data_IF_323537570804
#
_entry.id   IF_323537570804
#
_cell.length_a   1.000
_cell.length_b   1.000
_cell.length_c   1.000
_cell.angle_alpha   90.00
_cell.angle_beta   90.00
_cell.angle_gamma   90.00
#
_symmetry.space_group_name_H-M   'P 1'
#
loop_
_entity.id
_entity.type
_entity.pdbx_description
1 polymer ?
#
# COMPACT_ATOMS: atom_id res chain seq x y z
N UNK A 1 -20.87 9.75 -21.48
CA UNK A 1 -21.46 9.93 -20.42
C UNK A 1 -21.79 11.33 -20.19
N UNK A 2 -23.20 11.85 -20.63
CA UNK A 2 -22.85 13.62 -20.78
C UNK A 2 -23.11 14.29 -19.35
N UNK A 3 -22.91 15.42 -19.30
CA UNK A 3 -22.36 16.21 -18.60
C UNK A 3 -23.63 16.55 -17.59
N UNK A 4 -24.89 16.49 -18.73
CA UNK A 4 -26.11 16.80 -18.16
C UNK A 4 -27.17 15.74 -17.21
N UNK A 5 -26.35 14.28 -17.05
CA UNK A 5 -26.78 13.54 -15.97
C UNK A 5 -25.82 13.61 -14.84
N UNK A 6 -25.24 13.90 -14.49
CA UNK A 6 -24.06 14.07 -13.14
C UNK A 6 -25.23 15.19 -12.77
N UNK A 7 -25.70 15.93 -13.16
CA UNK A 7 -26.24 17.47 -12.73
C UNK A 7 -27.93 17.14 -12.35
N UNK A 8 -28.28 16.32 -12.92
CA UNK A 8 -29.93 16.24 -12.15
C UNK A 8 -30.47 15.87 -10.50
N UNK A 9 -29.05 15.36 -10.26
CA UNK A 9 -29.30 15.14 -8.53
C UNK A 9 -28.23 15.28 -7.63
N UNK A 10 -27.48 16.21 -8.04
CA UNK A 10 -27.23 17.20 -7.06
C UNK A 10 -27.62 18.32 -6.32
N UNK A 11 -28.56 18.43 -4.96
CA UNK A 11 -28.99 19.13 -4.50
C UNK A 11 -27.37 20.26 -4.26
N UNK A 12 -27.40 21.77 -4.49
CA UNK A 12 -26.19 22.55 -3.73
C UNK A 12 -26.24 21.80 -2.63
N UNK A 13 -25.14 21.83 -1.79
CA UNK A 13 -24.68 21.96 -0.72
C UNK A 13 -24.50 23.32 -0.34
N UNK A 14 -25.55 23.35 1.04
CA UNK A 14 -25.91 24.52 1.64
C UNK A 14 -24.69 24.03 2.64
N UNK A 15 -23.46 23.25 2.98
CA UNK A 15 -22.77 23.72 4.47
C UNK A 15 -21.49 23.36 3.82
N UNK A 16 -20.43 24.58 4.24
CA UNK A 16 -19.31 24.41 4.13
C UNK A 16 -18.47 23.25 4.62
N UNK A 17 -19.11 23.25 6.10
CA UNK A 17 -18.76 22.15 7.05
C UNK A 17 -19.47 21.34 7.02
N UNK A 18 -20.02 19.99 7.28
CA UNK A 18 -20.30 18.98 7.16
C UNK A 18 -20.54 18.29 8.62
N UNK A 19 -21.56 17.76 9.18
CA UNK A 19 -21.72 16.40 10.36
C UNK A 19 -20.82 15.60 9.73
N UNK A 20 -19.58 14.96 10.47
CA UNK A 20 -19.05 13.93 9.63
C UNK A 20 -20.26 12.48 10.12
N UNK A 21 -20.45 11.88 9.17
CA UNK A 21 -21.31 10.76 9.11
C UNK A 21 -20.47 9.34 9.18
N UNK A 22 -21.34 8.42 9.51
CA UNK A 22 -20.66 7.48 9.39
C UNK A 22 -20.99 6.14 8.03
N UNK A 23 -20.29 5.88 7.17
CA UNK A 23 -20.73 5.65 5.62
C UNK A 23 -21.11 4.13 5.42
N UNK A 24 -20.19 3.70 6.42
CA UNK A 24 -20.76 2.32 6.33
C UNK A 24 -20.63 1.27 7.79
N UNK A 25 -21.64 0.84 8.93
CA UNK A 25 -21.97 0.13 10.25
C UNK A 25 -22.32 -1.38 10.02
N UNK A 26 -22.00 -2.52 10.93
CA UNK A 26 -22.89 -3.53 11.12
C UNK A 26 -23.63 -2.67 12.22
N UNK A 27 -24.79 -3.45 11.99
CA UNK A 27 -26.11 -3.43 12.92
C UNK A 27 -26.82 -5.17 13.43
N UNK A 28 -26.39 -4.99 14.45
CA UNK A 28 -26.87 -6.71 14.92
C UNK A 28 -26.45 -8.02 13.91
N UNK A 29 -24.88 -7.60 13.52
CA UNK A 29 -24.23 -8.30 12.45
C UNK A 29 -24.85 -8.14 11.05
N UNK A 30 -25.51 -7.52 10.46
CA UNK A 30 -26.22 -7.32 9.32
C UNK A 30 -25.44 -5.60 8.73
N UNK A 31 -24.68 -5.57 7.62
CA UNK A 31 -24.01 -4.49 6.76
C UNK A 31 -25.24 -3.33 6.46
N UNK A 32 -24.77 -2.15 6.83
CA UNK A 32 -25.73 -1.07 6.77
C UNK A 32 -24.89 0.32 6.16
N UNK A 33 -25.02 0.70 4.77
CA UNK A 33 -24.57 1.93 4.27
C UNK A 33 -25.42 3.11 4.34
N UNK A 34 -24.77 4.29 4.40
CA UNK A 34 -25.46 5.06 3.84
C UNK A 34 -26.18 5.51 2.12
N UNK A 35 -25.15 5.29 1.24
CA UNK A 35 -25.00 5.10 0.32
C UNK A 35 -25.02 3.26 -0.64
N UNK A 36 -25.84 2.91 -1.32
CA UNK A 36 -25.82 1.90 -2.22
C UNK A 36 -24.60 1.71 -2.83
N UNK A 37 -24.20 2.73 -3.08
CA UNK A 37 -22.82 3.36 -4.18
C UNK A 37 -21.38 2.58 -3.88
N UNK A 38 -20.76 1.69 -4.12
CA UNK A 38 -19.22 1.97 -3.61
C UNK A 38 -18.36 2.74 -4.05
N UNK A 39 -17.56 3.31 -3.34
CA UNK A 39 -16.89 4.28 -3.62
C UNK A 39 -15.22 4.12 -3.92
N UNK A 40 -15.19 4.68 -5.07
CA UNK A 40 -13.65 5.03 -5.46
C UNK A 40 -12.86 6.03 -4.89
N UNK A 41 -11.72 6.29 -5.04
CA UNK A 41 -10.94 6.35 -4.48
C UNK A 41 -11.14 8.38 -5.02
N UNK A 42 -11.35 9.17 -4.40
CA UNK A 42 -11.82 10.75 -4.72
C UNK A 42 -9.82 10.81 -5.18
N UNK A 43 -10.19 12.27 -6.32
CA UNK A 43 -9.02 12.81 -6.94
C UNK A 43 -8.67 13.49 -5.65
N UNK A 44 -8.74 14.24 -4.84
CA UNK A 44 -8.10 14.32 -3.97
C UNK A 44 -6.77 13.13 -2.77
N UNK A 45 -7.47 11.97 -2.37
CA UNK A 45 -7.04 11.01 -2.10
C UNK A 45 -5.85 10.83 -2.92
N UNK A 46 -5.98 10.43 -4.19
CA UNK A 46 -5.01 10.66 -5.21
C UNK A 46 -3.52 11.55 -4.90
N UNK A 47 -4.06 13.35 -4.63
CA UNK A 47 -3.25 14.34 -4.38
C UNK A 47 -2.30 13.84 -3.10
N UNK A 48 -2.76 13.60 -2.00
CA UNK A 48 -2.43 13.17 -0.66
C UNK A 48 -1.40 12.02 -1.12
N UNK A 49 -1.55 11.08 -1.87
CA UNK A 49 -0.54 9.98 -2.39
C UNK A 49 0.93 10.63 -3.23
N UNK A 50 0.35 11.32 -3.61
CA UNK A 50 1.90 12.62 -4.42
C UNK A 50 3.01 12.94 -3.32
N UNK A 51 2.40 13.12 -2.17
CA UNK A 51 3.54 13.29 -1.29
C UNK A 51 4.15 12.36 -0.59
N UNK A 52 3.71 10.79 -0.84
CA UNK A 52 3.91 9.39 -0.16
C UNK A 52 5.23 9.22 -1.40
N UNK A 53 4.74 9.58 -2.42
CA UNK A 53 5.96 9.37 -3.74
C UNK A 53 7.20 9.85 -3.28
N UNK A 54 6.95 11.13 -2.72
CA UNK A 54 8.62 12.12 -2.79
C UNK A 54 9.06 11.49 -1.16
N UNK A 55 8.42 10.93 -0.08
CA UNK A 55 8.51 10.32 1.24
C UNK A 55 9.08 9.12 0.67
N UNK A 56 8.75 8.40 0.36
CA UNK A 56 9.26 7.11 -0.08
C UNK A 56 10.56 6.93 -0.74
N UNK A 57 10.68 8.08 -1.85
CA UNK A 57 11.93 8.35 -2.77
C UNK A 57 13.31 8.69 -1.67
N UNK A 58 12.80 9.64 -0.86
CA UNK A 58 13.88 9.97 0.03
C UNK A 58 14.34 9.41 1.03
N UNK A 59 13.15 8.51 1.47
CA UNK A 59 13.85 7.31 2.72
C UNK A 59 14.33 6.44 1.84
N UNK A 60 14.28 5.90 0.97
CA UNK A 60 14.89 4.60 0.41
C UNK A 60 16.06 5.06 -0.46
N UNK A 61 16.42 6.61 -0.80
CA UNK A 61 17.96 7.19 -1.63
C UNK A 61 18.82 7.08 -0.51
N UNK A 62 18.32 7.38 1.00
CA UNK A 62 19.52 7.46 2.01
C UNK A 62 20.07 6.27 2.36
N UNK A 63 19.14 4.96 2.01
CA UNK A 63 19.59 3.58 2.34
C UNK A 63 20.29 3.34 0.90
N UNK A 64 20.02 3.81 -0.23
CA UNK A 64 20.77 3.21 -1.73
C UNK A 64 22.28 3.42 -1.20
N UNK A 65 22.73 4.69 -1.06
CA UNK A 65 23.48 5.55 -0.42
C UNK A 65 24.79 5.12 0.06
N UNK A 66 23.82 4.56 1.77
CA UNK A 66 24.40 3.80 3.10
C UNK A 66 23.87 2.42 2.76
N UNK A 67 24.32 1.37 2.32
CA UNK A 67 24.08 0.47 2.26
C UNK A 67 24.41 -0.90 3.21
N UNK A 68 23.79 -0.47 4.95
CA UNK A 68 24.28 -1.20 5.48
C UNK A 68 22.87 -1.80 6.23
N UNK A 69 23.38 -2.47 7.39
CA UNK A 69 22.20 -3.04 8.83
C UNK A 69 21.96 -1.84 9.69
N UNK A 70 22.15 -1.10 10.10
CA UNK A 70 22.34 -0.03 10.64
C UNK A 70 20.99 1.16 9.81
N UNK A 71 21.52 1.40 8.95
CA UNK A 71 20.65 2.31 8.10
C UNK A 71 19.45 1.48 7.45
N UNK A 72 19.59 -0.03 7.20
CA UNK A 72 18.25 -0.87 7.51
C UNK A 72 17.42 -0.47 8.38
N UNK A 73 17.41 -0.59 9.39
CA UNK A 73 17.11 -0.68 10.45
C UNK A 73 16.65 0.81 10.96
N UNK A 74 17.28 1.81 10.80
CA UNK A 74 16.55 3.59 10.54
C UNK A 74 15.91 3.43 9.83
N UNK A 75 15.57 3.33 8.12
CA UNK A 75 14.61 3.14 7.42
C UNK A 75 13.45 2.48 7.89
N UNK A 76 13.73 1.58 8.21
CA UNK A 76 12.37 0.70 8.75
C UNK A 76 11.44 1.44 10.08
N UNK A 77 12.63 1.94 10.91
CA UNK A 77 11.94 2.74 12.46
C UNK A 77 11.13 4.60 11.39
N UNK A 78 12.13 4.87 10.40
CA UNK A 78 11.20 6.09 10.13
C UNK A 78 10.13 5.84 9.28
N UNK A 79 10.04 4.67 8.39
CA UNK A 79 9.08 4.62 7.27
C UNK A 79 7.65 3.91 7.76
N UNK A 80 7.98 3.19 9.02
CA UNK A 80 6.35 2.65 9.50
C UNK A 80 5.54 3.55 10.37
N UNK A 81 5.97 4.47 10.58
CA UNK A 81 5.36 5.72 11.47
C UNK A 81 4.85 6.25 10.70
N UNK A 82 5.42 6.82 9.49
CA UNK A 82 5.01 7.27 8.25
C UNK A 82 3.83 6.74 7.58
N UNK A 83 3.72 5.78 7.51
CA UNK A 83 2.99 4.31 6.74
C UNK A 83 1.72 4.36 7.73
N UNK A 84 1.95 4.76 9.08
CA UNK A 84 0.62 4.71 10.09
C UNK A 84 -0.11 6.25 10.12
N UNK A 85 1.01 7.22 9.94
CA UNK A 85 -0.23 8.48 9.47
C UNK A 85 -1.19 8.21 8.29
N UNK A 86 -0.13 7.66 6.97
CA UNK A 86 -1.23 7.04 6.21
C UNK A 86 -2.06 6.12 6.41
N UNK A 87 -2.24 5.30 6.92
CA UNK A 87 -3.23 4.21 7.19
C UNK A 87 -4.26 5.22 7.95
N UNK A 88 -3.84 5.74 8.89
CA UNK A 88 -4.82 6.85 9.76
C UNK A 88 -5.90 7.50 8.38
N UNK A 89 -5.51 8.35 8.21
CA UNK A 89 -5.72 9.01 6.87
C UNK A 89 -7.37 8.36 6.00
N UNK A 90 -6.46 6.85 5.39
CA UNK A 90 -7.38 6.02 5.37
C UNK A 90 -8.60 5.79 5.79
N UNK A 91 -8.30 5.37 7.02
CA UNK A 91 -9.65 4.52 7.89
C UNK A 91 -10.50 6.28 8.04
N UNK A 92 -10.08 6.95 8.17
CA UNK A 92 -10.83 8.45 8.57
C UNK A 92 -11.36 8.61 7.32
N UNK A 93 -10.90 8.62 6.07
CA UNK A 93 -11.62 8.74 5.06
C UNK A 93 -12.78 8.05 4.61
N UNK A 94 -12.07 6.51 4.76
CA UNK A 94 -12.71 5.40 4.52
C UNK A 94 -14.18 5.43 5.39
N UNK A 95 -13.93 5.79 6.98
CA UNK A 95 -15.20 5.87 8.01
C UNK A 95 -15.95 7.31 7.67
N UNK A 96 -15.96 8.52 7.11
CA UNK A 96 -16.33 9.57 7.67
C UNK A 96 -16.18 10.67 6.48
N UNK A 97 -16.10 10.13 5.30
CA UNK A 97 -15.98 11.46 4.10
C UNK A 97 -17.07 11.98 4.29
N UNK A 98 -16.67 13.11 4.10
CA UNK A 98 -17.41 14.75 3.84
C UNK A 98 -17.12 15.58 2.53
N UNK A 99 -15.77 15.22 2.39
CA UNK A 99 -15.78 16.31 1.79
C UNK A 99 -15.34 18.22 1.48
N UNK A 100 -15.68 17.91 2.99
CA UNK A 100 -16.01 19.44 2.75
C UNK A 100 -14.37 20.19 3.51
N UNK A 101 -14.38 21.59 3.80
CA UNK A 101 -13.63 22.31 3.75
C UNK A 101 -12.82 21.80 4.91
N UNK A 102 -13.28 21.51 6.36
CA UNK A 102 -12.56 21.42 7.36
C UNK A 102 -11.68 19.87 6.95
N UNK A 103 -12.51 19.10 6.53
CA UNK A 103 -11.47 17.45 6.23
C UNK A 103 -10.67 18.00 5.47
N UNK A 104 -10.47 18.83 4.05
CA UNK A 104 -9.83 19.21 3.37
C UNK A 104 -8.33 19.67 3.80
N UNK A 105 -8.93 20.86 4.83
CA UNK A 105 -7.86 21.81 6.04
C UNK A 105 -7.17 21.42 6.53
N UNK A 106 -7.74 19.70 7.20
CA UNK A 106 -7.19 19.07 8.19
C UNK A 106 -5.56 17.97 7.24
N UNK A 107 -6.43 17.47 6.17
CA UNK A 107 -5.36 16.98 5.55
C UNK A 107 -4.44 17.59 4.76
N UNK A 108 -4.70 19.16 4.70
CA UNK A 108 -3.33 19.78 4.29
C UNK A 108 -2.60 19.80 5.45
N UNK A 109 -3.07 20.07 6.43
CA UNK A 109 -1.94 20.44 7.62
C UNK A 109 -1.43 19.08 7.69
N UNK A 110 -2.10 17.68 8.11
CA UNK A 110 -1.22 16.24 8.37
C UNK A 110 -0.21 16.40 7.19
N UNK A 111 -0.67 17.27 6.04
CA UNK A 111 0.55 16.69 5.30
C UNK A 111 1.81 17.87 4.66
N UNK A 112 1.61 19.05 5.56
CA UNK A 112 2.35 19.86 6.21
C UNK A 112 3.35 19.03 6.95
N UNK A 113 2.45 19.10 8.19
CA UNK A 113 3.62 18.14 9.04
C UNK A 113 4.44 16.58 8.25
N UNK A 114 4.08 16.02 7.08
CA UNK A 114 4.96 14.80 6.91
C UNK A 114 6.04 15.64 6.14
N UNK A 115 5.62 16.63 5.49
CA UNK A 115 6.69 16.99 4.51
C UNK A 115 7.95 17.61 5.79
N UNK A 116 7.15 18.06 7.01
CA UNK A 116 8.39 18.63 7.66
C UNK A 116 9.04 16.86 8.75
N UNK A 117 8.10 16.43 8.71
CA UNK A 117 8.58 14.91 9.20
C UNK A 117 9.72 14.40 8.42
N UNK A 118 9.66 14.25 6.78
CA UNK A 118 9.81 13.25 5.88
C UNK A 118 11.88 14.30 5.95
N UNK A 119 11.47 15.82 5.75
CA UNK A 119 12.92 16.25 5.79
C UNK A 119 13.71 16.18 6.74
N UNK A 120 13.11 15.63 8.07
CA UNK A 120 14.13 15.36 8.92
C UNK A 120 14.65 14.24 9.82
N UNK A 121 13.70 13.13 8.92
CA UNK A 121 13.51 11.52 9.64
C UNK A 121 15.24 11.08 8.97
N UNK A 122 16.00 11.17 8.28
CA UNK A 122 16.99 10.73 7.84
C UNK A 122 18.23 11.44 8.99
N UNK A 123 18.14 12.63 9.07
CA UNK A 123 19.09 13.41 10.38
C UNK A 123 18.59 12.79 11.64
N UNK A 124 17.67 11.91 11.66
CA UNK A 124 17.02 11.76 13.36
C UNK A 124 17.84 11.02 14.46
N UNK A 125 19.17 10.22 13.73
CA UNK A 125 20.09 9.42 14.63
C UNK A 125 21.29 10.42 14.91
N UNK A 126 21.12 11.34 13.85
CA UNK A 126 22.43 12.03 13.95
C UNK A 126 23.03 13.24 14.85
N UNK A 127 21.18 14.18 14.85
CA UNK A 127 20.85 15.89 14.96
C UNK A 127 19.84 15.25 16.27
N UNK A 128 19.91 15.31 17.35
CA UNK A 128 18.97 15.45 17.92
C UNK A 128 17.61 16.82 18.30
N UNK A 129 18.40 17.75 17.44
CA UNK A 129 16.88 18.88 16.66
C UNK A 129 16.17 18.62 15.66
N UNK A 130 16.86 17.34 14.23
CA UNK A 130 16.08 16.69 13.65
C UNK A 130 15.38 15.91 14.17
N UNK A 131 16.21 14.70 15.24
CA UNK A 131 15.24 14.24 16.08
C UNK A 131 13.69 14.42 16.55
N UNK A 132 13.81 15.85 17.59
CA UNK A 132 12.77 16.80 18.04
C UNK A 132 11.77 17.20 17.21
N UNK A 133 11.88 17.20 15.84
CA UNK A 133 11.71 17.36 14.70
C UNK A 133 10.74 16.55 14.04
N UNK A 134 11.27 15.72 13.81
CA UNK A 134 10.41 14.17 13.34
C UNK A 134 9.55 14.15 14.22
N UNK A 135 9.84 13.69 15.58
CA UNK A 135 9.19 13.18 16.49
C UNK A 135 7.97 14.30 16.88
N UNK A 136 8.01 15.34 16.96
CA UNK A 136 7.35 16.85 17.15
C UNK A 136 6.34 16.74 16.15
N UNK A 137 6.66 16.45 14.80
CA UNK A 137 5.92 16.45 13.65
C UNK A 137 4.46 15.18 13.76
N UNK A 138 5.56 13.99 13.82
CA UNK A 138 4.28 13.19 14.30
C UNK A 138 3.50 12.49 15.57
N UNK A 139 4.26 13.49 15.93
CA UNK A 139 3.07 13.58 17.30
C UNK A 139 2.25 14.58 17.34
N UNK A 140 2.26 15.90 16.56
CA UNK A 140 1.35 16.35 16.39
C UNK A 140 -0.12 16.12 15.04
N UNK A 141 0.65 15.47 14.04
CA UNK A 141 -0.05 14.65 13.09
C UNK A 141 -1.11 13.78 13.50
N UNK A 142 -0.30 12.55 14.92
CA UNK A 142 -0.97 11.73 15.03
C UNK A 142 -2.47 12.40 16.27
N UNK A 143 -1.79 13.19 16.90
CA UNK A 143 -2.57 14.30 17.83
C UNK A 143 -4.20 14.26 17.10
N UNK A 144 -3.58 15.59 15.61
CA UNK A 144 -4.90 15.83 14.72
C UNK A 144 -5.61 14.89 14.42
N UNK A 145 -4.95 13.15 13.68
CA UNK A 145 -5.71 12.30 13.57
C UNK A 145 -6.68 11.70 14.77
N UNK A 146 -5.65 11.29 16.20
CA UNK A 146 -6.77 11.04 17.09
C UNK A 146 -7.78 12.42 17.22
N UNK A 147 -7.65 13.52 17.07
CA UNK A 147 -9.00 14.66 17.42
C UNK A 147 -9.95 14.74 16.90
N UNK A 148 -9.92 13.71 15.33
CA UNK A 148 -10.51 13.53 14.28
C UNK A 148 -11.46 12.46 15.09
N UNK A 149 -10.80 11.36 15.02
CA UNK A 149 -11.53 10.35 15.93
C UNK A 149 -12.72 10.65 17.19
N UNK A 150 -11.66 11.44 17.89
CA UNK A 150 -12.71 11.96 19.11
C UNK A 150 -14.20 12.94 18.76
N UNK A 151 -13.74 13.61 17.69
CA UNK A 151 -14.61 15.00 17.50
C UNK A 151 -15.91 14.24 16.73
N UNK A 152 -15.17 13.00 15.66
CA UNK A 152 -16.23 12.01 14.51
C UNK A 152 -17.22 11.07 15.79
N UNK A 153 -16.74 10.67 16.82
CA UNK A 153 -17.34 9.69 18.19
C UNK A 153 -18.36 10.60 18.90
N UNK A 154 -18.64 11.79 18.56
CA UNK A 154 -19.60 12.60 19.20
C UNK A 154 -21.06 12.79 18.17
N UNK A 155 -20.25 12.84 16.92
CA UNK A 155 -20.80 13.06 15.65
C UNK A 155 -22.03 11.69 14.82
N UNK A 156 -21.14 10.86 15.22
CA UNK A 156 -21.63 9.59 14.45
C UNK A 156 -21.31 8.32 15.84
N UNK A 157 -23.22 8.14 16.09
CA UNK A 157 -23.10 7.27 17.17
C UNK A 157 -22.71 5.46 17.04
N UNK A 158 -22.93 5.06 16.02
CA UNK A 158 -22.73 3.98 14.97
C UNK A 158 -21.34 3.54 15.36
N UNK A 159 -20.22 4.61 15.43
CA UNK A 159 -18.58 3.98 15.57
C UNK A 159 -18.30 4.58 17.10
N UNK A 160 -19.00 4.94 17.56
CA UNK A 160 -18.72 5.96 18.83
C UNK A 160 -17.75 5.13 19.56
N UNK A 161 -18.06 3.87 20.34
CA UNK A 161 -17.46 3.13 20.88
C UNK A 161 -15.67 3.22 19.99
N UNK A 162 -16.33 2.30 18.93
CA UNK A 162 -14.79 1.65 18.61
C UNK A 162 -13.52 3.74 18.43
N UNK A 163 -14.30 4.44 17.63
CA UNK A 163 -13.54 5.61 17.72
C UNK A 163 -12.68 6.65 18.98
N UNK A 164 -13.49 6.20 20.20
CA UNK A 164 -13.17 6.68 21.38
C UNK A 164 -12.12 5.47 21.72
N UNK A 165 -12.13 3.73 21.62
CA UNK A 165 -11.38 3.19 21.83
C UNK A 165 -9.71 3.41 21.08
N UNK A 166 -9.86 3.74 19.68
CA UNK A 166 -9.06 3.75 19.22
C UNK A 166 -8.17 5.36 19.76
N UNK A 167 -8.71 6.40 19.91
CA UNK A 167 -8.36 7.55 20.45
C UNK A 167 -7.45 7.64 21.81
N UNK A 168 -8.40 6.25 22.51
CA UNK A 168 -7.56 6.12 23.76
C UNK A 168 -6.55 5.61 23.43
N UNK A 169 -5.81 4.23 22.73
CA UNK A 169 -4.54 3.85 22.36
C UNK A 169 -3.82 4.97 21.67
N UNK A 170 -4.22 5.61 21.01
CA UNK A 170 -3.38 6.81 19.99
C UNK A 170 -2.71 7.67 21.22
N UNK A 171 -3.70 7.91 22.16
CA UNK A 171 -2.88 8.79 23.26
C UNK A 171 -1.97 8.46 24.27
N UNK A 172 -2.16 7.22 24.23
CA UNK A 172 -1.27 5.93 24.99
C UNK A 172 0.12 6.05 23.86
N UNK A 173 0.09 5.46 22.76
CA UNK A 173 1.07 5.69 21.69
C UNK A 173 1.46 6.96 21.76
N UNK A 174 1.28 7.90 21.79
CA UNK A 174 1.82 9.62 21.89
C UNK A 174 2.76 9.31 23.41
N UNK A 175 2.12 8.90 24.55
CA UNK A 175 3.05 8.87 25.45
C UNK A 175 3.82 8.28 25.38
N UNK A 176 4.43 6.83 24.75
CA UNK A 176 5.31 6.15 24.53
C UNK A 176 6.98 7.08 23.94
N UNK A 177 6.19 7.97 22.65
CA UNK A 177 7.22 8.67 22.28
C UNK A 177 7.98 9.79 22.73
N UNK A 178 7.41 10.23 23.89
CA UNK A 178 7.50 11.54 24.97
C UNK A 178 9.58 11.25 24.69
N UNK A 179 9.86 10.32 25.62
CA UNK A 179 11.19 9.96 26.43
C UNK A 179 12.15 10.31 25.10
N UNK A 180 11.34 10.12 23.39
CA UNK A 180 12.40 10.49 22.39
C UNK A 180 12.65 12.07 22.47
N UNK A 181 12.11 12.94 23.04
CA UNK A 181 12.42 14.39 22.94
C UNK A 181 14.13 14.19 23.78
N UNK A 182 14.43 13.77 24.77
CA UNK A 182 15.57 13.39 25.75
C UNK A 182 17.07 13.40 25.22
N UNK A 183 17.78 14.13 25.67
CA UNK A 183 18.92 13.98 25.03
C UNK A 183 19.85 13.01 25.76
N UNK A 184 19.35 12.87 27.23
CA UNK A 184 20.23 11.74 27.75
C UNK A 184 20.12 10.24 27.53
N UNK A 185 19.06 9.98 26.73
CA UNK A 185 18.65 8.53 26.25
C UNK A 185 19.08 8.45 25.23
N UNK A 186 20.09 6.91 25.18
CA UNK A 186 20.95 6.41 23.81
C UNK A 186 20.07 6.08 22.80
N UNK A 187 20.99 6.64 21.83
CA UNK A 187 20.09 5.96 20.37
C UNK A 187 19.52 4.51 19.93
N UNK A 188 20.60 3.26 20.51
CA UNK A 188 19.36 2.38 20.57
C UNK A 188 18.50 1.92 22.12
N UNK A 189 18.76 2.58 22.68
CA UNK A 189 17.01 3.09 23.79
C UNK A 189 16.40 3.90 22.60
N UNK A 190 16.23 4.82 22.23
CA UNK A 190 14.82 5.48 21.17
C UNK A 190 14.78 4.53 20.13
N UNK A 191 15.92 4.05 19.31
CA UNK A 191 15.37 3.18 18.45
C UNK A 191 14.48 1.74 18.87
N UNK A 192 14.92 1.60 20.35
CA UNK A 192 13.85 0.41 20.65
C UNK A 192 12.75 1.03 20.98
N UNK A 193 12.50 2.36 21.75
CA UNK A 193 11.27 2.88 22.04
C UNK A 193 10.42 3.09 20.47
N UNK A 194 10.73 3.88 19.83
CA UNK A 194 10.52 4.01 17.96
C UNK A 194 9.71 2.11 17.81
N UNK A 195 10.53 1.09 17.82
CA UNK A 195 10.46 0.01 17.56
C UNK A 195 8.66 -1.00 18.37
N UNK A 196 9.22 -0.82 19.79
CA UNK A 196 7.74 -0.08 20.73
C UNK A 196 6.65 -0.11 20.54
N UNK A 197 6.66 1.48 19.56
CA UNK A 197 6.03 2.15 19.53
C UNK A 197 4.78 1.71 18.21
N UNK A 198 5.63 0.85 17.10
CA UNK A 198 5.31 0.61 16.54
C UNK A 198 4.57 -0.56 16.27
N UNK A 199 4.99 -1.38 17.14
CA UNK A 199 4.66 -2.76 17.69
C UNK A 199 3.30 -2.68 18.54
N UNK A 200 3.48 -1.86 19.18
CA UNK A 200 2.02 -1.35 20.13
C UNK A 200 1.00 -0.86 18.99
N UNK A 201 1.06 0.05 18.19
CA UNK A 201 0.48 0.21 17.02
C UNK A 201 -0.46 -0.32 16.36
N UNK A 202 0.40 -1.27 15.49
CA UNK A 202 -0.36 -2.34 15.12
C UNK A 202 -1.02 -3.28 15.82
N UNK A 203 -0.67 -3.92 17.23
CA UNK A 203 -1.14 -4.18 17.83
C UNK A 203 -2.64 -4.01 18.51
N UNK A 204 -2.46 -2.68 18.83
CA UNK A 204 -3.76 -1.70 19.42
C UNK A 204 -5.44 -1.47 18.16
N UNK A 205 -4.79 -1.18 16.99
CA UNK A 205 -5.10 -1.23 15.80
C UNK A 205 -5.94 -2.47 15.43
N UNK A 206 -5.12 -3.58 15.24
CA UNK A 206 -5.63 -5.33 15.01
C UNK A 206 -6.95 -5.17 16.65
N UNK A 207 -6.23 -5.00 17.48
CA UNK A 207 -6.93 -5.30 18.53
C UNK A 207 -8.33 -4.42 18.53
N UNK A 208 -8.60 -3.18 18.32
CA UNK A 208 -9.70 -2.42 18.07
C UNK A 208 -10.69 -2.98 17.17
N UNK A 209 -10.02 -3.24 15.78
CA UNK A 209 -10.96 -3.59 14.82
C UNK A 209 -11.32 -5.45 14.57
N UNK A 210 -10.76 -5.70 16.02
CA UNK A 210 -11.27 -7.39 16.26
C UNK A 210 -12.59 -7.85 16.45
N UNK A 211 -12.89 -8.33 15.46
CA UNK A 211 -14.29 -9.65 16.17
C UNK A 211 -14.34 -9.64 17.53
N UNK A 212 -13.10 -10.32 17.97
CA UNK A 212 -13.28 -10.26 18.94
C UNK A 212 -13.20 -9.06 20.12
N UNK A 213 -13.13 -7.88 20.12
CA UNK A 213 -13.57 -6.78 21.04
C UNK A 213 -14.58 -6.15 20.82
N UNK A 214 -15.43 -6.60 19.84
CA UNK A 214 -16.83 -6.24 19.34
C UNK A 214 -17.82 -7.40 20.29
N UNK A 215 -17.48 -8.61 20.08
CA UNK A 215 -18.02 -9.48 21.01
C UNK A 215 -18.17 -9.30 22.77
N UNK A 216 -16.87 -9.28 23.02
CA UNK A 216 -16.68 -8.50 24.49
C UNK A 216 -16.75 -7.79 25.23
N UNK A 217 -17.46 -6.76 24.14
CA UNK A 217 -17.98 -5.33 24.33
C UNK A 217 -19.53 -5.46 24.27
N UNK A 218 -20.33 -6.48 23.88
CA UNK A 218 -21.23 -6.54 23.19
C UNK A 218 -22.12 -5.26 22.75
N UNK A 219 -21.19 -4.69 21.19
CA UNK A 219 -21.40 -3.58 20.67
C UNK A 219 -22.75 -3.83 19.97
N UNK A 220 -23.50 -2.78 19.99
CA UNK A 220 -24.83 -3.31 19.03
C UNK A 220 -25.23 -2.79 17.53
N UNK A 221 -23.50 -1.70 17.68
CA UNK A 221 -23.09 -1.12 16.58
C UNK A 221 -21.87 -1.54 16.54
N UNK A 222 -21.00 -1.91 15.47
CA UNK A 222 -19.70 -1.71 14.51
C UNK A 222 -19.08 -1.10 13.86
N UNK A 223 -18.22 -0.68 13.61
CA UNK A 223 -17.49 0.05 12.54
C UNK A 223 -17.55 -1.39 11.45
N UNK A 224 -17.69 -0.82 10.07
CA UNK A 224 -17.72 -1.63 8.94
C UNK A 224 -16.84 -0.71 8.05
N UNK A 225 -16.04 -2.02 7.13
CA UNK A 225 -15.16 -1.05 6.34
C UNK A 225 -15.35 -1.34 4.85
N UNK A 226 -15.94 0.04 4.04
CA UNK A 226 -15.87 0.03 2.50
C UNK A 226 -14.85 -0.90 1.95
N UNK A 227 -14.89 -2.20 1.56
CA UNK A 227 -14.06 -3.47 0.86
C UNK A 227 -13.59 -2.69 -0.36
N UNK A 228 -14.20 -2.26 -1.10
CA UNK A 228 -14.33 -2.05 -2.78
C UNK A 228 -13.11 -0.81 -2.39
N UNK A 229 -13.27 0.42 -1.98
CA UNK A 229 -12.48 1.60 -1.41
C UNK A 229 -11.41 0.74 -0.56
N UNK A 230 -11.05 0.29 0.46
CA UNK A 230 -9.56 -0.11 0.90
C UNK A 230 -9.01 -0.68 0.22
N UNK A 231 -9.77 -2.07 -1.17
CA UNK A 231 -8.85 -2.33 -2.13
C UNK A 231 -8.29 -1.44 -3.24
N UNK A 232 -8.74 -0.46 -3.28
CA UNK A 232 -8.74 0.41 -4.42
C UNK A 232 -7.37 0.96 -4.03
N UNK A 233 -7.66 1.69 -2.50
CA UNK A 233 -6.48 2.24 -1.91
C UNK A 233 -4.92 1.63 -1.61
N UNK A 234 -4.97 0.72 -1.34
CA UNK A 234 -3.74 -0.16 -1.13
C UNK A 234 -3.62 -0.51 -2.56
N UNK A 235 -4.22 -1.20 -3.19
CA UNK A 235 -3.86 -0.85 -5.01
C UNK A 235 -2.88 0.52 -5.35
N UNK A 236 -3.32 1.40 -4.76
CA UNK A 236 -2.79 2.75 -5.25
C UNK A 236 -1.37 2.74 -4.46
N UNK A 237 -1.78 2.51 -3.15
CA UNK A 237 -0.29 2.96 -2.53
C UNK A 237 0.98 2.15 -3.09
N UNK A 238 0.13 0.63 -3.76
CA UNK A 238 1.29 -0.51 -4.15
C UNK A 238 1.70 0.08 -5.55
N UNK A 239 0.76 1.41 -6.48
CA UNK A 239 1.33 1.69 -7.37
C UNK A 239 2.46 2.99 -7.19
N UNK A 240 2.22 3.55 -6.39
CA UNK A 240 3.60 4.56 -5.65
C UNK A 240 4.55 3.56 -5.28
N UNK A 241 4.60 2.64 -5.14
CA UNK A 241 6.44 1.99 -4.61
C UNK A 241 6.47 1.72 -6.24
N UNK A 242 6.07 1.25 -6.79
CA UNK A 242 6.49 0.62 -8.62
C UNK A 242 6.48 2.01 -8.94
N UNK A 243 5.85 3.43 -9.26
CA UNK A 243 6.35 4.54 -9.45
C UNK A 243 7.33 5.07 -8.93
N UNK A 244 8.19 4.67 -8.07
CA UNK A 244 9.58 4.89 -7.24
C UNK A 244 10.68 4.03 -8.41
N UNK A 245 10.26 3.11 -8.68
CA UNK A 245 11.06 2.25 -9.70
C UNK A 245 11.39 2.76 -11.15
N UNK A 246 10.13 3.39 -11.69
CA UNK A 246 9.76 3.40 -12.45
C UNK A 246 10.52 5.14 -13.20
N UNK A 247 10.29 6.20 -11.73
CA UNK A 247 10.62 7.63 -11.69
C UNK A 247 12.52 7.77 -11.80
N UNK A 248 13.03 6.70 -10.91
CA UNK A 248 14.50 6.43 -10.55
C UNK A 248 15.07 6.22 -11.63
N UNK A 249 14.65 5.24 -12.40
CA UNK A 249 15.22 5.03 -13.32
C UNK A 249 15.81 5.96 -14.76
N UNK A 250 14.62 7.34 -14.96
CA UNK A 250 14.75 8.10 -15.60
C UNK A 250 15.82 9.33 -15.50
N UNK A 251 15.59 9.84 -13.95
CA UNK A 251 15.36 11.02 -12.93
C UNK A 251 17.45 10.90 -13.17
N UNK A 252 17.81 12.35 -13.37
CA UNK A 252 19.21 12.47 -13.21
C UNK A 252 19.84 11.77 -14.99
N UNK A 253 19.43 11.47 -15.57
CA UNK A 253 20.00 10.91 -17.36
C UNK A 253 20.86 10.01 -16.97
N UNK A 254 20.77 9.07 -15.87
CA UNK A 254 21.62 7.89 -15.34
C UNK A 254 22.50 6.76 -16.26
N UNK A 255 21.42 6.49 -17.26
CA UNK A 255 21.34 5.56 -18.48
C UNK A 255 22.34 5.56 -19.43
N UNK A 256 22.70 7.11 -19.35
CA UNK A 256 23.58 8.00 -20.62
C UNK A 256 23.27 7.60 -21.85
N UNK A 257 23.80 8.05 -23.20
CA UNK A 257 23.18 8.50 -24.17
C UNK A 257 23.24 7.41 -25.25
N UNK A 258 22.21 7.11 -25.97
CA UNK A 258 22.19 5.86 -26.89
C UNK A 258 21.68 4.28 -26.01
N UNK A 259 22.04 3.25 -26.55
CA UNK A 259 21.69 1.52 -26.13
C UNK A 259 23.14 1.88 -25.16
N UNK A 260 22.94 1.79 -24.27
CA UNK A 260 23.94 1.88 -23.09
C UNK A 260 23.77 0.34 -21.77
N UNK A 261 24.66 -0.11 -21.14
CA UNK A 261 24.54 -0.95 -20.19
C UNK A 261 23.65 -0.72 -18.96
N UNK A 262 23.30 0.86 -19.04
CA UNK A 262 22.39 1.69 -17.88
C UNK A 262 20.91 1.69 -18.52
N UNK A 263 20.80 1.88 -19.98
CA UNK A 263 19.70 1.25 -20.85
C UNK A 263 19.23 -0.20 -20.05
N UNK A 264 19.76 -1.20 -20.34
CA UNK A 264 19.49 -2.47 -20.36
C UNK A 264 18.91 -2.55 -19.03
N UNK A 265 20.44 -2.02 -17.79
CA UNK A 265 19.57 -2.33 -16.14
C UNK A 265 17.99 -1.38 -16.21
N UNK A 266 17.80 -0.13 -16.88
CA UNK A 266 16.44 0.75 -16.51
C UNK A 266 15.35 -0.16 -17.23
N UNK A 267 15.85 -1.13 -18.23
CA UNK A 267 14.40 -1.71 -18.91
C UNK A 267 14.47 -2.85 -18.14
N UNK A 268 15.55 -3.63 -17.44
CA UNK A 268 15.18 -5.13 -16.56
C UNK A 268 14.49 -4.30 -15.18
N UNK A 269 14.73 -3.44 -14.66
CA UNK A 269 14.25 -2.50 -13.44
C UNK A 269 12.30 -2.12 -13.99
N UNK A 270 12.21 -1.95 -15.78
CA UNK A 270 11.02 -1.59 -15.71
C UNK A 270 10.09 -2.93 -15.87
N UNK A 271 10.86 -3.75 -16.66
CA UNK A 271 10.04 -5.12 -16.23
C UNK A 271 9.80 -5.90 -15.03
N UNK A 272 10.87 -5.81 -13.93
CA UNK A 272 10.60 -5.74 -12.81
C UNK A 272 9.02 -5.08 -11.78
N UNK A 273 8.78 -4.03 -12.35
CA UNK A 273 8.00 -2.97 -11.79
C UNK A 273 6.64 -3.38 -12.68
N UNK A 274 6.40 -3.85 -14.07
CA UNK A 274 5.39 -4.50 -15.07
C UNK A 274 4.82 -5.47 -14.22
N UNK A 275 6.11 -6.53 -14.09
CA UNK A 275 5.48 -7.82 -13.52
C UNK A 275 5.16 -7.79 -12.67
N UNK A 276 5.80 -7.16 -11.48
CA UNK A 276 5.01 -6.92 -10.00
C UNK A 276 3.42 -6.17 -9.76
N UNK A 277 3.64 -5.33 -11.07
CA UNK A 277 2.03 -4.57 -11.00
C UNK A 277 1.37 -5.71 -11.52
N UNK A 278 1.20 -6.90 -12.55
CA UNK A 278 0.48 -7.80 -13.02
C UNK A 278 0.03 -8.54 -11.92
N UNK A 279 1.20 -9.36 -11.45
CA UNK A 279 1.19 -10.22 -10.56
C UNK A 279 -0.03 -9.62 -9.20
N UNK A 280 0.40 -8.74 -8.55
CA UNK A 280 -0.28 -7.85 -7.43
C UNK A 280 -1.74 -7.69 -8.24
N UNK A 281 -2.30 -7.10 -9.12
CA UNK A 281 -3.23 -6.89 -9.64
C UNK A 281 -4.25 -8.00 -9.99
N UNK A 282 -3.71 -9.31 -10.76
CA UNK A 282 -3.95 -10.42 -10.58
C UNK A 282 -4.43 -11.55 -9.53
N UNK A 283 -4.10 -11.33 -8.15
CA UNK A 283 -4.49 -11.75 -6.76
C UNK A 283 -3.61 -12.87 -6.74
N UNK A 284 -4.43 -14.01 -6.83
CA UNK A 284 -4.39 -15.52 -6.87
C UNK A 284 -4.21 -15.64 -7.85
N UNK A 285 -4.57 -15.34 -9.58
CA UNK A 285 -4.25 -15.42 -10.64
C UNK A 285 -5.93 -16.21 -11.07
N UNK A 286 -7.21 -16.66 -10.36
CA UNK A 286 -7.79 -17.10 -10.66
C UNK A 286 -8.92 -16.63 -11.22
N UNK A 287 -10.01 -17.07 -12.01
CA UNK A 287 -11.62 -16.57 -12.74
C UNK A 287 -12.26 -16.20 -11.76
N UNK A 288 -12.30 -16.45 -10.56
CA UNK A 288 -13.29 -16.17 -9.57
C UNK A 288 -12.58 -16.46 -8.26
N UNK A 289 -12.13 -15.70 -7.80
CA UNK A 289 -11.40 -15.72 -6.20
C UNK A 289 -11.95 -14.95 -5.48
N UNK A 290 -12.07 -15.04 -3.86
CA UNK A 290 -13.49 -14.23 -2.46
C UNK A 290 -11.54 -13.69 -2.22
N UNK A 291 -11.98 -12.40 -2.37
CA UNK A 291 -10.74 -11.44 -2.16
C UNK A 291 -10.83 -11.79 -0.59
N UNK A 292 -9.29 -11.79 0.54
CA UNK A 292 -8.96 -11.86 2.21
C UNK A 292 -9.83 -10.96 2.47
N UNK A 293 -10.11 -9.61 2.41
CA UNK A 293 -11.05 -8.84 3.36
C UNK A 293 -12.57 -9.10 2.88
N UNK A 294 -13.17 -9.85 1.84
CA UNK A 294 -14.39 -10.59 1.62
C UNK A 294 -14.26 -11.89 2.44
N UNK A 295 -13.46 -12.48 3.22
CA UNK A 295 -13.33 -13.77 3.04
C UNK A 295 -13.68 -14.16 4.71
N UNK A 296 -12.95 -13.49 5.53
CA UNK A 296 -12.67 -13.77 7.31
C UNK A 296 -12.17 -11.95 7.69
N UNK A 297 -12.87 -11.77 9.08
CA UNK A 297 -11.58 -10.58 9.80
C UNK A 297 -9.75 -11.13 9.61
N UNK A 298 -10.33 -12.34 9.84
CA UNK A 298 -8.14 -12.60 10.02
C UNK A 298 -7.82 -12.73 8.81
N UNK A 299 -7.85 -12.62 7.52
CA UNK A 299 -7.74 -13.27 6.37
C UNK A 299 -7.61 -11.27 6.39
N UNK A 300 -8.73 -10.52 6.72
CA UNK A 300 -8.64 -8.73 6.26
C UNK A 300 -7.45 -8.31 7.01
N UNK A 301 -7.41 -8.82 8.92
CA UNK A 301 -5.68 -8.35 8.94
C UNK A 301 -4.16 -9.20 8.46
N UNK A 302 -4.67 -9.98 8.01
CA UNK A 302 -3.20 -10.64 7.43
C UNK A 302 -3.67 -9.71 6.04
N UNK A 303 -4.03 -9.79 5.57
CA UNK A 303 -3.87 -8.68 4.22
C UNK A 303 -3.46 -7.21 4.89
N UNK A 304 -4.28 -6.60 5.32
CA UNK A 304 -3.11 -5.21 6.23
C UNK A 304 -2.63 -4.77 6.75
N UNK A 305 -2.05 -5.91 7.36
CA UNK A 305 -0.38 -6.24 8.18
C UNK A 305 0.63 -6.31 7.39
N UNK A 306 0.49 -7.54 6.35
CA UNK A 306 1.22 -7.52 4.83
C UNK A 306 2.15 -6.97 4.54
N UNK A 307 0.92 -5.19 3.94
CA UNK A 307 0.93 -4.44 3.64
C UNK A 307 2.71 -3.24 3.56
N UNK A 308 2.32 -3.34 4.96
CA UNK A 308 3.63 -2.25 5.52
C UNK A 308 4.94 -3.03 5.32
N UNK A 309 5.15 -4.64 5.51
CA UNK A 309 6.49 -5.42 5.30
C UNK A 309 6.66 -5.17 3.69
N UNK A 310 5.47 -5.32 2.61
CA UNK A 310 5.18 -5.81 1.31
C UNK A 310 5.92 -4.08 1.02
N UNK A 311 5.38 -3.56 1.08
CA UNK A 311 5.36 -2.04 1.01
C UNK A 311 7.03 -1.57 1.06
N UNK A 312 7.44 -2.10 2.30
CA UNK A 312 8.99 -1.43 2.90
C UNK A 312 10.04 -1.86 1.83
N UNK A 313 9.47 -3.31 1.76
CA UNK A 313 10.45 -4.35 0.95
C UNK A 313 10.54 -3.84 -0.24
N UNK A 314 9.56 -3.81 -0.90
CA UNK A 314 9.77 -3.76 -2.68
C UNK A 314 10.09 -2.28 -3.00
N UNK A 315 10.12 -0.73 -2.49
CA UNK A 315 10.96 0.02 -2.32
C UNK A 315 12.07 0.10 -2.46
N UNK A 316 12.68 -0.53 -1.59
CA UNK A 316 14.24 -0.54 -1.11
C UNK A 316 14.83 -1.51 -2.41
N UNK A 317 14.19 -2.27 -2.51
CA UNK A 317 14.84 -3.24 -3.88
C UNK A 317 14.53 -2.73 -4.94
N UNK A 318 13.62 -2.22 -5.03
CA UNK A 318 13.25 -1.28 -6.73
C UNK A 318 14.30 -0.36 -6.47
N UNK A 319 13.99 0.50 -5.37
CA UNK A 319 15.02 1.56 -5.55
C UNK A 319 16.64 1.33 -5.83
N UNK A 320 16.72 0.59 -5.57
CA UNK A 320 18.56 0.06 -5.47
C UNK A 320 18.64 -0.49 -6.92
N UNK A 321 17.41 -1.27 -7.59
CA UNK A 321 17.81 -1.57 -9.03
C UNK A 321 17.37 -0.93 -9.93
N UNK A 322 17.15 0.30 -9.53
CA UNK A 322 16.84 1.50 -10.70
C UNK A 322 18.21 2.34 -10.14
N UNK A 323 19.03 2.55 -9.13
CA UNK A 323 20.15 3.42 -8.70
C UNK A 323 21.29 2.14 -9.84
N UNK A 324 21.08 0.72 -9.93
CA UNK A 324 21.86 0.40 -10.93
C UNK A 324 22.02 0.80 -12.11
N UNK A 325 21.44 1.34 -12.65
CA UNK A 325 21.66 2.29 -13.98
C UNK A 325 22.82 3.10 -13.86
N UNK A 326 23.35 3.67 -12.98
CA UNK A 326 24.18 4.53 -12.78
C UNK A 326 25.60 3.74 -12.78
N UNK A 327 25.60 2.22 -12.10
CA UNK A 327 27.19 1.70 -11.55
C UNK A 327 27.22 0.51 -12.50
N UNK A 328 28.52 0.38 -12.46
CA UNK A 328 28.89 -1.30 -13.65
C UNK A 328 29.42 -2.30 -12.21
N UNK A 329 29.20 -2.23 -11.22
CA UNK A 329 29.62 -3.14 -10.30
C UNK A 329 28.34 -2.94 -8.54
N UNK A 330 27.87 -3.45 -8.43
CA UNK A 330 27.02 -3.03 -6.81
C UNK A 330 27.91 -3.19 -6.00
N UNK A 331 28.12 -2.73 -4.45
CA UNK A 331 28.73 -3.04 -3.06
C UNK A 331 27.99 -4.00 -2.84
N UNK A 332 28.44 -4.51 -1.89
CA UNK A 332 27.73 -6.07 -0.85
C UNK A 332 26.52 -5.49 -0.46
N UNK A 333 26.54 -4.38 0.36
CA UNK A 333 25.52 -3.67 0.61
C UNK A 333 24.31 -3.56 -0.44
N UNK A 334 23.94 -2.60 -1.95
CA UNK A 334 23.50 -2.87 -2.36
C UNK A 334 22.86 -4.18 -3.15
N UNK A 335 23.84 -5.31 -3.40
CA UNK A 335 23.47 -6.55 -3.89
C UNK A 335 21.96 -6.95 -2.97
N UNK A 336 22.80 -7.06 -1.25
CA UNK A 336 22.03 -7.51 -0.74
C UNK A 336 20.65 -6.23 -0.25
N UNK A 337 20.63 -5.37 -0.84
CA UNK A 337 19.59 -4.32 -0.80
C UNK A 337 18.14 -4.96 -1.58
N UNK A 338 18.43 -5.24 -2.95
CA UNK A 338 18.56 -5.71 -4.63
C UNK A 338 17.48 -6.64 -3.97
N UNK A 339 18.28 -7.93 -4.08
CA UNK A 339 17.89 -9.41 -3.65
C UNK A 339 17.20 -9.46 -2.38
N UNK A 340 17.67 -9.60 -1.11
CA UNK A 340 16.86 -8.95 -0.33
C UNK A 340 15.00 -8.29 0.04
N UNK A 341 15.33 -7.26 -0.96
CA UNK A 341 14.05 -6.39 -0.41
C UNK A 341 13.27 -6.96 -1.76
N UNK A 342 13.59 -7.34 -2.64
CA UNK A 342 12.67 -7.99 -3.65
C UNK A 342 12.35 -9.38 -3.55
N UNK A 343 13.22 -10.11 -2.40
CA UNK A 343 12.84 -11.48 -1.89
C UNK A 343 12.01 -11.27 -1.38
N UNK A 344 11.95 -10.25 -0.23
CA UNK A 344 10.76 -10.39 0.97
C UNK A 344 9.34 -9.70 0.53
N UNK A 345 9.51 -8.84 -0.42
CA UNK A 345 8.87 -8.62 -1.24
C UNK A 345 7.67 -9.56 -1.93
N UNK A 346 8.43 -10.28 -2.57
CA UNK A 346 8.08 -11.58 -3.24
C UNK A 346 7.41 -12.68 -2.51
N UNK A 347 7.97 -12.87 -0.77
CA UNK A 347 7.46 -13.93 -0.13
C UNK A 347 6.27 -12.98 0.32
N UNK A 348 5.98 -11.85 1.07
CA UNK A 348 4.76 -11.40 1.06
C UNK A 348 4.18 -11.05 -0.32
N UNK A 349 4.07 -11.23 -0.95
CA UNK A 349 3.34 -11.80 -2.79
C UNK A 349 2.79 -13.21 -2.38
N UNK A 350 3.44 -14.12 -1.88
CA UNK A 350 3.24 -15.11 -1.80
C UNK A 350 2.56 -15.62 -0.60
N UNK A 351 2.64 -15.02 0.63
CA UNK A 351 1.21 -14.99 1.06
C UNK A 351 0.30 -14.14 1.15
N UNK A 352 0.34 -13.12 0.56
CA UNK A 352 -1.09 -12.62 0.15
C UNK A 352 -2.27 -13.23 -0.95
N UNK A 353 -1.35 -14.05 -1.86
CA UNK A 353 -1.75 -15.04 -2.73
C UNK A 353 -2.43 -15.64 -2.22
N UNK A 354 -1.76 -16.35 -1.08
CA UNK A 354 -2.75 -17.50 -0.52
C UNK A 354 -3.74 -17.40 0.72
N UNK A 355 -4.01 -16.54 0.68
CA UNK A 355 -5.04 -15.77 1.70
C UNK A 355 -6.28 -15.52 0.77
N UNK A 356 -5.96 -15.30 -0.18
CA UNK A 356 -7.53 -15.27 -1.14
C UNK A 356 -8.14 -17.11 -1.07
N UNK A 357 -9.47 -16.94 -1.23
CA UNK A 357 -9.95 -18.15 -1.26
C UNK A 357 -10.64 -18.49 -2.64
N UNK A 358 -9.66 -19.53 -3.66
CA UNK A 358 -10.38 -19.70 -5.03
C UNK A 358 -11.91 -20.49 -5.43
N UNK A 359 -12.18 -19.97 -6.19
CA UNK A 359 -13.46 -20.20 -6.57
C UNK A 359 -13.36 -21.47 -7.86
N UNK A 360 -13.51 -22.60 -8.23
CA UNK A 360 -13.70 -23.07 -9.33
C UNK A 360 -12.27 -23.51 -9.76
N UNK A 361 -11.00 -23.72 -9.42
CA UNK A 361 -10.05 -24.48 -9.60
C UNK A 361 -9.55 -25.76 -10.60
N UNK A 362 -10.50 -26.37 -10.73
CA UNK A 362 -10.79 -27.18 -11.97
C UNK A 362 -10.81 -27.31 -13.22
N UNK A 363 -11.44 -26.09 -13.23
CA UNK A 363 -11.28 -25.28 -14.88
C UNK A 363 -9.73 -24.71 -15.43
N UNK A 364 -8.73 -24.53 -14.20
CA UNK A 364 -7.48 -23.96 -14.62
C UNK A 364 -6.69 -24.85 -15.17
N UNK A 365 -5.36 -24.50 -15.60
CA UNK A 365 -4.17 -25.64 -15.53
C UNK A 365 -3.57 -26.18 -14.85
N UNK A 366 -3.29 -24.96 -13.80
CA UNK A 366 -2.64 -25.44 -12.65
C UNK A 366 -3.64 -24.80 -11.49
N UNK A 367 -3.62 -25.58 -10.30
CA UNK A 367 -4.19 -25.15 -9.11
C UNK A 367 -3.67 -24.16 -8.19
N UNK A 368 -4.08 -23.78 -7.11
CA UNK A 368 -3.28 -22.52 -6.71
C UNK A 368 -2.01 -22.78 -5.95
N UNK A 369 -1.94 -23.81 -5.38
CA UNK A 369 -0.36 -24.12 -4.89
C UNK A 369 0.32 -24.07 -5.28
N UNK A 370 0.20 -24.76 -6.68
CA UNK A 370 1.58 -24.94 -7.92
C UNK A 370 1.76 -23.76 -8.33
N UNK A 371 0.87 -22.81 -8.92
CA UNK A 371 0.73 -21.94 -9.23
C UNK A 371 1.24 -20.74 -8.43
N UNK A 372 0.79 -20.44 -7.24
CA UNK A 372 1.42 -19.36 -6.17
C UNK A 372 2.92 -19.75 -5.42
N UNK A 373 2.83 -20.80 -5.29
CA UNK A 373 3.97 -21.68 -4.43
C UNK A 373 5.56 -21.02 -5.35
N UNK A 374 5.34 -21.10 -6.43
CA UNK A 374 6.50 -20.44 -7.86
C UNK A 374 6.77 -18.78 -6.93
N UNK A 375 6.26 -18.68 -6.29
CA UNK A 375 7.02 -16.88 -5.55
C UNK A 375 6.99 -17.48 -4.47
N UNK A 376 6.60 -18.20 -3.68
CA UNK A 376 7.64 -18.70 -2.87
C UNK A 376 9.09 -19.44 -3.32
N UNK A 377 9.72 -20.10 -4.38
CA UNK A 377 10.66 -20.83 -4.92
C UNK A 377 11.66 -19.51 -5.16
N UNK A 378 10.60 -18.35 -5.63
CA UNK A 378 11.77 -17.33 -6.45
C UNK A 378 12.01 -16.41 -5.40
N UNK A 379 11.34 -16.17 -4.09
CA UNK A 379 11.67 -15.18 -2.89
C UNK A 379 12.52 -15.88 -2.66
N UNK A 380 12.58 -16.81 -1.83
CA UNK A 380 14.22 -17.69 -1.62
C UNK A 380 15.10 -17.64 -2.62
N UNK A 381 15.31 -17.86 -3.36
CA UNK A 381 16.20 -17.76 -4.87
C UNK A 381 16.80 -16.30 -4.82
N UNK A 382 16.31 -15.50 -4.59
CA UNK A 382 16.07 -14.05 -4.79
C UNK A 382 16.79 -13.29 -3.42
N UNK A 383 16.49 -14.24 -2.21
CA UNK A 383 17.20 -13.91 -1.03
C UNK A 383 18.88 -14.68 -1.03
N UNK A 384 18.92 -15.12 -1.88
CA UNK A 384 20.31 -15.87 -1.73
C UNK A 384 21.10 -15.63 -2.69
N UNK A 385 20.96 -15.05 -3.97
CA UNK A 385 21.23 -14.89 -5.17
C UNK A 385 22.81 -13.66 -4.66
N UNK A 386 22.35 -12.43 -3.56
CA UNK A 386 23.14 -11.64 -3.51
C UNK A 386 24.60 -12.83 -2.88
N UNK A 387 24.55 -13.79 -1.62
CA UNK A 387 25.62 -14.31 -1.27
C UNK A 387 26.50 -15.85 -2.45
N UNK A 388 25.47 -16.23 -3.69
CA UNK A 388 26.03 -16.90 -4.15
C UNK A 388 26.36 -16.14 -5.68
N UNK A 389 26.65 -15.16 -5.61
CA UNK A 389 26.85 -14.73 -7.37
C UNK A 389 27.35 -13.45 -7.06
N UNK A 390 28.22 -12.72 -6.18
CA UNK A 390 29.30 -11.84 -5.62
C UNK A 390 30.31 -11.39 -6.98
N UNK A 391 30.44 -12.07 -7.88
CA UNK A 391 31.04 -12.27 -9.57
C UNK A 391 30.22 -11.33 -10.57
N UNK A 392 29.19 -11.54 -10.52
CA UNK A 392 28.35 -10.86 -11.45
C UNK A 392 28.55 -9.31 -11.34
N UNK A 393 28.63 -8.72 -12.19
CA UNK A 393 28.52 -7.36 -12.72
C UNK A 393 26.89 -6.64 -11.98
N UNK A 394 26.28 -5.57 -12.48
CA UNK A 394 25.29 -5.07 -11.80
C UNK A 394 24.55 -5.34 -13.01
N UNK A 395 24.28 -5.35 -14.41
CA UNK A 395 23.72 -5.52 -15.67
C UNK A 395 23.40 -7.11 -15.79
N UNK A 396 24.58 -8.32 -15.28
CA UNK A 396 24.23 -9.63 -15.64
C UNK A 396 23.32 -9.99 -14.34
N UNK A 397 23.88 -9.31 -12.88
CA UNK A 397 22.98 -9.66 -11.60
C UNK A 397 21.28 -9.20 -11.99
N UNK A 398 21.04 -8.00 -12.66
CA UNK A 398 19.86 -7.46 -12.75
C UNK A 398 18.91 -8.31 -13.93
N UNK A 399 20.02 -8.58 -14.78
CA UNK A 399 19.30 -9.58 -15.70
C UNK A 399 18.63 -10.83 -15.76
N UNK A 400 19.50 -11.62 -14.47
CA UNK A 400 18.72 -12.80 -13.62
C UNK A 400 18.06 -12.26 -13.05
N UNK A 401 17.94 -11.42 -12.21
CA UNK A 401 16.83 -10.56 -11.49
C UNK A 401 15.46 -10.90 -11.96
N UNK A 402 15.17 -10.21 -13.31
CA UNK A 402 14.41 -10.02 -13.77
C UNK A 402 13.80 -11.67 -15.13
N UNK A 403 14.81 -12.13 -15.15
CA UNK A 403 14.99 -13.38 -16.14
C UNK A 403 13.93 -14.23 -14.78
N UNK A 404 14.47 -14.08 -13.72
CA UNK A 404 13.26 -14.67 -12.80
C UNK A 404 11.83 -14.22 -12.39
N UNK A 405 11.76 -12.54 -12.31
CA UNK A 405 10.16 -12.01 -12.35
C UNK A 405 9.53 -12.79 -14.01
N UNK A 406 10.02 -12.71 -15.09
CA UNK A 406 9.88 -13.01 -16.16
C UNK A 406 9.13 -14.20 -16.54
N UNK A 407 10.23 -15.21 -15.76
CA UNK A 407 9.46 -16.57 -15.96
C UNK A 407 8.52 -16.67 -14.58
N UNK A 408 8.73 -16.53 -13.11
CA UNK A 408 7.69 -16.01 -12.75
C UNK A 408 6.21 -15.74 -13.99
N UNK A 409 6.21 -14.63 -13.91
CA UNK A 409 4.65 -14.35 -14.80
C UNK A 409 4.47 -15.16 -15.96
N UNK A 410 5.10 -16.09 -16.70
CA UNK A 410 4.97 -16.67 -17.26
C UNK A 410 4.20 -17.65 -16.92
N UNK A 411 5.11 -18.39 -15.48
CA UNK A 411 4.70 -19.67 -15.19
C UNK A 411 2.75 -19.12 -14.20
N UNK A 412 2.78 -18.08 -13.67
CA UNK A 412 1.33 -18.10 -13.18
C UNK A 412 0.84 -18.01 -14.28
N UNK A 413 0.26 -17.29 -15.30
CA UNK A 413 -0.09 -16.26 -16.68
C UNK A 413 -0.31 -17.66 -17.30
N UNK A 414 0.32 -18.69 -17.49
CA UNK A 414 0.11 -20.08 -18.09
C UNK A 414 -1.06 -21.02 -17.37
N UNK A 415 -0.83 -21.13 -15.90
CA UNK A 415 -1.25 -22.00 -14.54
C UNK A 415 -2.14 -21.80 -14.53
N UNK A 416 -3.07 -20.16 -14.88
CA UNK A 416 -3.78 -19.26 -14.49
C UNK A 416 -4.76 -19.56 -16.02
N UNK A 417 -4.20 -20.22 -16.78
CA UNK A 417 -5.30 -20.07 -17.83
C UNK A 417 -6.30 -21.47 -17.99
N UNK A 418 -7.51 -21.56 -18.68
CA UNK A 418 -8.42 -22.28 -18.52
C UNK A 418 -7.96 -23.61 -19.56
N UNK A 419 -8.46 -24.75 -19.32
CA UNK A 419 -8.45 -25.64 -20.12
C UNK A 419 -8.61 -25.76 -21.37
N UNK A 420 -9.62 -24.95 -21.43
CA UNK A 420 -10.54 -24.51 -23.10
C UNK A 420 -9.81 -23.57 -23.31
N UNK A 421 -9.02 -22.49 -23.39
CA UNK A 421 -8.28 -21.53 -23.32
C UNK A 421 -7.78 -21.31 -25.16
N UNK A 422 -8.24 -20.59 -25.80
CA UNK A 422 -7.61 -20.38 -27.46
C UNK A 422 -6.58 -19.30 -27.37
N UNK A 423 -5.52 -19.31 -28.28
CA UNK A 423 -4.60 -17.88 -28.63
C UNK A 423 -4.52 -17.01 -28.68
N UNK A 424 -5.81 -17.28 -29.34
CA UNK A 424 -6.63 -15.80 -30.41
C UNK A 424 -8.03 -15.92 -30.22
N UNK A 425 -8.78 -15.10 -29.43
CA UNK A 425 -9.83 -14.44 -29.51
C UNK A 425 -10.53 -14.01 -31.10
N UNK A 426 -11.62 -15.10 -31.60
CA UNK A 426 -12.26 -14.73 -32.91
C UNK A 426 -12.73 -13.23 -32.55
N UNK A 427 -12.49 -12.21 -33.72
CA UNK A 427 -13.55 -10.85 -33.81
C UNK A 427 -14.33 -11.17 -34.12
N UNK A 428 -15.39 -10.76 -33.41
CA UNK A 428 -17.16 -11.26 -33.68
C UNK A 428 -18.31 -9.82 -33.66
N UNK A 429 -17.06 -8.79 -33.49
CA UNK A 429 -18.08 -7.46 -33.66
C UNK A 429 -17.23 -6.83 -34.51
N UNK A 430 -17.09 -7.17 -35.74
CA UNK A 430 -16.50 -6.28 -36.77
C UNK A 430 -17.28 -5.11 -37.90
N UNK A 431 -18.66 -5.50 -37.11
CA UNK A 431 -19.90 -4.86 -37.79
C UNK A 431 -20.37 -4.01 -36.44
N UNK A 432 -21.08 -2.88 -37.25
CA UNK A 432 -21.67 -2.05 -36.08
C UNK A 432 -23.15 -2.56 -35.85
N UNK A 433 -23.41 -2.85 -34.56
CA UNK A 433 -24.84 -3.73 -34.14
C UNK A 433 -25.80 -3.15 -35.24
N UNK A 434 -26.49 -4.14 -35.54
CA UNK A 434 -27.69 -3.89 -36.64
C UNK A 434 -28.84 -2.24 -36.06
N UNK A 435 -28.97 -1.33 -36.74
CA UNK A 435 -29.87 -0.19 -36.46
C UNK A 435 -30.76 -1.09 -35.82
N UNK A 436 -31.38 -1.14 -34.49
CA UNK A 436 -32.61 -1.34 -34.09
C UNK A 436 -33.81 -0.51 -35.01
N UNK A 437 -34.42 -1.52 -35.81
CA UNK A 437 -35.75 -1.40 -36.35
C UNK A 437 -36.58 -0.35 -35.63
N UNK A 438 -36.90 1.07 -36.19
CA UNK A 438 -37.82 1.84 -35.11
C UNK A 438 -39.25 1.40 -35.71
N UNK A 439 -39.94 0.20 -35.94
CA UNK A 439 -40.55 -0.35 -36.37
C UNK A 439 -41.96 -0.57 -35.07
N UNK A 440 -41.18 -0.28 -33.81
CA UNK A 440 -42.27 -0.86 -32.59
C UNK A 440 -43.00 1.07 -32.52
N UNK A 441 -42.40 2.29 -32.96
CA UNK A 441 -42.88 3.46 -33.27
C UNK A 441 -44.44 3.71 -33.91
N UNK A 442 -44.85 2.94 -34.54
CA UNK A 442 -45.80 3.16 -35.61
C UNK A 442 -47.24 2.01 -35.64
N UNK A 443 -47.27 1.44 -34.22
CA UNK A 443 -48.67 0.57 -33.94
C UNK A 443 -48.88 0.62 -32.41
N UNK A 444 -49.26 2.28 -32.25
CA UNK A 444 -50.06 2.70 -30.96
C UNK A 444 -50.92 3.69 -31.17
#
# INVERSE_FOLDING_TARGET
>A
MNCNELQEHARADCFLVKKPRALQWFYKGELQKEKEEERQAGRFELFLDLLYVAIVANFSDELAEHPDGAHLAKYILIFAPAWHIWADLREIMNSYYTDDILQRLVILWVMALLVLYANNANDADVDIAAMRTTVGAYLVARFTTLTVFLVTSFAAYQHRAQARIMAGFMFVGLIITIPLFLEDISIRAKAAIVAVGIFYQEATWALTLSPWIKGKLNLTYSTAVDIAHEIDRMGAFFIIILGEFVYSIIVGNKTGIGLTSGYAKAVCTLIIAFVLNWIYSSGDGSVQAVHPIRRSAWTAFGFFLLHLPLAASFLIGGHVAAASTAIEEFEDGQRWLVGGGLGVGMFCLWVYGVLYRVEGECTLLMGQTLRIGMRLVIAIVLIIIPESHNHLNAEDFMLVVMGLFAFLLIWETLGGLSKTSRLFEPWTDMYPPPEEDDREGLAG
#
